data_IF_456051468277
#
_entry.id   IF_456051468277
#
_cell.length_a   1.000
_cell.length_b   1.000
_cell.length_c   1.000
_cell.angle_alpha   90.00
_cell.angle_beta   90.00
_cell.angle_gamma   90.00
#
_symmetry.space_group_name_H-M   'P 1'
#
loop_
_entity.id
_entity.type
_entity.pdbx_description
1 polymer ?
#
# COMPACT_ATOMS: atom_id res chain seq x y z
N UNK A 1 -3.76 9.12 29.58
CA UNK A 1 -4.46 7.75 29.00
C UNK A 1 -3.46 7.37 27.95
N UNK A 2 -3.96 6.08 27.58
CA UNK A 2 -2.65 5.40 26.41
C UNK A 2 -3.93 4.69 25.56
N UNK A 3 -3.78 4.73 24.20
CA UNK A 3 -3.86 3.56 22.97
C UNK A 3 -3.33 2.55 23.22
N UNK A 4 -4.06 1.11 23.41
CA UNK A 4 -3.62 0.00 23.39
C UNK A 4 -4.09 -0.30 21.27
N UNK A 5 -2.88 -0.92 21.21
CA UNK A 5 -3.48 -1.69 18.88
C UNK A 5 -2.92 -2.74 19.55
N UNK A 6 -3.49 -3.57 18.59
CA UNK A 6 -3.41 -4.96 18.12
C UNK A 6 -3.36 -4.92 16.73
N UNK A 7 -1.80 -5.61 16.11
CA UNK A 7 -2.04 -5.51 14.99
C UNK A 7 -1.63 -6.57 14.78
N UNK A 8 -2.16 -7.27 13.04
CA UNK A 8 -2.24 -8.79 13.06
C UNK A 8 -1.89 -8.74 11.44
N UNK A 9 -1.39 -9.92 10.65
CA UNK A 9 -0.96 -10.10 9.61
C UNK A 9 -2.05 -10.89 8.73
N UNK A 10 -2.42 -10.78 7.99
CA UNK A 10 -3.52 -11.50 6.71
C UNK A 10 -2.56 -12.65 6.29
N UNK A 11 -1.17 -12.66 6.53
CA UNK A 11 0.19 -13.51 5.63
C UNK A 11 0.44 -14.49 6.71
N UNK A 12 0.63 -14.26 8.15
CA UNK A 12 0.90 -15.30 8.84
C UNK A 12 0.00 -15.08 10.28
N UNK A 13 -0.82 -16.36 10.04
CA UNK A 13 -1.83 -16.68 11.02
C UNK A 13 -1.40 -16.24 12.99
N UNK A 14 0.05 -16.55 13.37
CA UNK A 14 0.64 -17.14 14.43
C UNK A 14 1.11 -15.03 15.04
N UNK A 15 0.81 -14.01 13.76
CA UNK A 15 1.30 -12.78 13.82
C UNK A 15 0.39 -11.83 14.81
N UNK A 16 1.21 -11.47 16.22
CA UNK A 16 0.42 -10.72 17.03
C UNK A 16 1.31 -9.36 17.50
N UNK A 17 0.98 -8.49 17.12
CA UNK A 17 1.28 -7.12 18.17
C UNK A 17 0.78 -6.49 19.17
N UNK A 18 0.95 -6.44 20.41
CA UNK A 18 0.09 -4.84 21.17
C UNK A 18 1.12 -3.74 21.24
N UNK A 19 0.74 -2.61 20.78
CA UNK A 19 1.50 -1.73 21.11
C UNK A 19 1.31 -0.50 22.27
N UNK A 20 1.28 -0.25 23.36
CA UNK A 20 1.11 1.04 23.94
C UNK A 20 1.41 1.94 23.39
N UNK A 21 0.48 3.68 23.52
CA UNK A 21 1.66 4.44 23.18
C UNK A 21 0.37 5.51 23.79
N UNK A 22 0.69 6.69 23.87
CA UNK A 22 0.03 8.02 24.23
C UNK A 22 -0.69 8.44 22.99
N UNK A 23 -1.76 8.94 23.50
CA UNK A 23 -2.84 9.46 22.07
C UNK A 23 -2.03 10.70 21.45
N UNK A 24 -1.38 11.29 22.23
CA UNK A 24 -0.72 12.93 21.82
C UNK A 24 0.28 12.28 20.89
N UNK A 25 0.89 11.52 20.81
CA UNK A 25 1.66 10.77 19.85
C UNK A 25 1.55 11.00 18.73
N UNK A 26 2.39 10.97 17.83
CA UNK A 26 2.51 11.34 16.44
C UNK A 26 2.04 9.87 15.53
N UNK A 27 1.26 9.95 14.34
CA UNK A 27 1.32 8.51 13.82
C UNK A 27 2.28 8.32 13.30
N UNK A 28 3.61 9.50 13.08
CA UNK A 28 5.06 8.92 13.12
C UNK A 28 6.08 8.26 14.37
N UNK A 29 5.68 8.74 15.36
CA UNK A 29 5.82 7.38 16.78
C UNK A 29 5.18 6.53 16.78
N UNK A 30 4.07 6.02 16.45
CA UNK A 30 3.58 4.92 15.87
C UNK A 30 3.99 4.08 14.87
N UNK A 31 4.19 4.76 13.76
CA UNK A 31 5.08 3.73 12.86
C UNK A 31 6.52 3.55 13.36
N UNK A 32 7.31 4.59 13.66
CA UNK A 32 8.26 3.71 14.31
C UNK A 32 8.46 2.59 14.94
N UNK A 33 7.38 2.90 16.32
CA UNK A 33 6.92 1.49 17.36
C UNK A 33 6.71 0.16 16.52
N UNK A 34 5.81 0.21 15.50
CA UNK A 34 5.65 -0.91 14.58
C UNK A 34 7.18 -0.92 13.90
N UNK A 35 7.74 -0.54 13.02
CA UNK A 35 8.90 -1.07 12.67
C UNK A 35 9.75 -1.33 13.43
N UNK A 36 10.10 -1.05 14.86
CA UNK A 36 11.12 -1.80 15.84
C UNK A 36 10.24 -2.97 16.44
N UNK A 37 9.10 -2.91 16.36
CA UNK A 37 8.33 -4.57 16.97
C UNK A 37 8.35 -5.58 15.99
N UNK A 38 8.36 -4.95 14.58
CA UNK A 38 9.01 -6.53 13.79
C UNK A 38 10.42 -6.63 13.31
N UNK A 39 11.06 -5.44 13.07
CA UNK A 39 12.79 -5.43 12.78
C UNK A 39 12.45 -4.88 11.31
N UNK A 40 11.82 -4.29 10.90
CA UNK A 40 11.87 -3.46 9.51
C UNK A 40 12.73 -2.40 9.92
N UNK A 41 13.38 -1.90 8.00
CA UNK A 41 14.07 -0.78 8.23
C UNK A 41 13.12 -0.01 7.31
N UNK A 42 13.33 1.85 8.01
CA UNK A 42 12.71 2.83 7.83
C UNK A 42 13.33 3.27 6.24
N UNK A 43 12.94 2.63 5.22
CA UNK A 43 13.40 3.15 3.98
C UNK A 43 12.60 2.67 3.25
N UNK A 44 11.56 2.60 3.33
CA UNK A 44 10.29 2.06 2.37
C UNK A 44 9.06 2.99 2.64
N UNK A 45 8.44 3.76 1.48
CA UNK A 45 7.17 4.55 1.51
C UNK A 45 6.05 3.83 2.14
N UNK A 46 5.84 4.23 3.81
CA UNK A 46 4.34 3.81 4.23
C UNK A 46 3.26 4.43 4.36
N UNK A 47 1.97 4.16 4.53
CA UNK A 47 1.02 5.05 4.85
C UNK A 47 -0.19 4.32 5.66
N UNK A 48 -0.49 4.93 6.99
CA UNK A 48 -1.76 4.28 7.68
C UNK A 48 -2.96 5.05 6.56
N UNK A 49 -4.48 3.81 6.92
CA UNK A 49 -5.93 4.07 6.22
C UNK A 49 -6.26 4.18 7.47
N UNK A 50 -7.59 5.35 8.01
CA UNK A 50 -8.28 4.92 9.04
C UNK A 50 -9.24 4.47 8.13
N UNK A 51 -9.87 3.11 8.32
CA UNK A 51 -10.99 2.00 7.74
C UNK A 51 -11.85 2.19 8.55
N UNK A 52 -13.45 1.84 7.80
CA UNK A 52 -14.80 1.91 8.11
C UNK A 52 -14.54 0.26 9.12
N UNK A 53 -15.67 -0.13 9.61
CA UNK A 53 -16.04 -1.39 9.94
C UNK A 53 -16.04 -2.74 9.10
N UNK A 54 -16.10 -2.70 8.09
CA UNK A 54 -15.56 -3.21 6.98
C UNK A 54 -14.59 -3.69 6.24
N UNK A 55 -13.57 -2.42 7.48
CA UNK A 55 -12.16 -3.19 6.39
C UNK A 55 -12.19 -1.66 5.34
N UNK A 56 -13.09 -0.75 4.44
CA UNK A 56 -12.75 0.47 3.57
C UNK A 56 -12.29 1.35 3.74
N UNK A 57 -11.01 1.77 3.01
CA UNK A 57 -10.36 2.81 3.18
C UNK A 57 -10.99 4.13 2.94
N UNK A 58 -10.98 5.00 4.43
CA UNK A 58 -11.64 6.51 4.38
C UNK A 58 -10.76 7.58 4.23
N UNK A 59 -9.50 7.42 5.21
CA UNK A 59 -8.73 8.38 5.24
C UNK A 59 -7.32 7.86 5.19
N UNK A 60 -6.69 8.62 4.45
CA UNK A 60 -5.00 8.24 4.24
C UNK A 60 -3.84 9.22 4.93
N UNK A 61 -3.16 8.62 6.14
CA UNK A 61 -1.95 9.65 6.62
C UNK A 61 -0.83 9.27 6.24
N UNK A 62 -0.08 9.76 5.21
CA UNK A 62 0.95 9.71 4.12
C UNK A 62 2.78 9.70 5.60
N UNK A 63 3.14 8.82 4.85
CA UNK A 63 4.74 9.17 5.72
C UNK A 63 5.31 10.83 5.69
N UNK A 64 5.13 10.71 4.17
CA UNK A 64 6.06 12.40 3.38
C UNK A 64 4.52 13.13 2.77
N UNK A 65 4.94 14.40 2.97
CA UNK A 65 3.71 15.12 1.97
C UNK A 65 3.94 15.09 0.82
N UNK A 66 3.31 14.57 0.05
CA UNK A 66 3.65 13.80 -1.58
C UNK A 66 3.02 15.34 -2.38
N UNK A 67 2.82 16.37 -2.00
CA UNK A 67 2.66 17.68 -2.74
C UNK A 67 1.09 17.31 -3.74
N UNK A 68 0.17 16.57 -3.37
CA UNK A 68 -0.55 16.57 -4.28
C UNK A 68 -1.57 17.47 -4.00
N UNK A 69 -1.03 18.76 -4.61
CA UNK A 69 -1.68 20.10 -4.34
C UNK A 69 -3.27 20.01 -5.09
N UNK A 70 -4.70 19.30 -4.51
CA UNK A 70 -5.45 19.85 -5.04
C UNK A 70 -6.07 20.22 -3.33
N UNK A 71 -6.45 21.66 -3.59
CA UNK A 71 -6.45 22.70 -2.13
C UNK A 71 -8.26 22.00 -1.80
N UNK A 72 -9.02 20.75 -1.55
CA UNK A 72 -9.93 20.01 -1.14
C UNK A 72 -9.59 18.53 -0.62
N UNK A 73 -8.66 18.55 -0.21
CA UNK A 73 -8.38 16.87 0.30
C UNK A 73 -7.62 17.26 1.31
N UNK A 74 -7.93 17.20 3.02
CA UNK A 74 -7.76 17.10 4.07
C UNK A 74 -5.89 16.14 4.01
N UNK A 75 -5.06 16.53 3.27
CA UNK A 75 -4.11 15.93 3.63
C UNK A 75 -3.28 15.50 4.92
N UNK A 76 -3.32 14.35 5.20
CA UNK A 76 -2.24 13.87 6.67
C UNK A 76 -0.99 13.89 6.47
N UNK A 77 -0.28 13.83 7.30
CA UNK A 77 1.17 13.35 7.33
C UNK A 77 1.41 13.40 8.92
N UNK A 78 2.28 11.71 8.62
CA UNK A 78 2.49 11.18 10.02
C UNK A 78 3.04 12.27 11.07
N UNK A 79 4.13 12.91 11.09
CA UNK A 79 4.68 13.89 11.52
C UNK A 79 4.03 14.87 12.28
N UNK A 80 3.04 15.30 11.88
CA UNK A 80 1.47 16.48 12.24
C UNK A 80 0.49 16.73 12.75
N UNK A 81 0.28 14.92 12.33
CA UNK A 81 -0.70 14.46 12.68
C UNK A 81 -0.70 13.82 13.96
N UNK A 82 -1.50 13.78 15.52
CA UNK A 82 -1.64 12.97 15.89
C UNK A 82 -2.82 11.77 16.04
N UNK A 83 -2.55 10.97 17.11
CA UNK A 83 -3.78 9.90 16.89
C UNK A 83 -4.77 10.17 17.78
N UNK A 84 -4.68 11.11 18.49
CA UNK A 84 -6.21 11.84 19.47
C UNK A 84 -7.12 12.12 18.24
N UNK A 85 -6.28 13.02 17.12
CA UNK A 85 -6.82 13.70 16.50
C UNK A 85 -7.97 12.83 15.23
N UNK A 86 -7.78 12.19 14.74
CA UNK A 86 -8.28 10.78 14.14
C UNK A 86 -8.70 9.42 15.05
N UNK A 87 -8.32 9.15 16.03
CA UNK A 87 -9.26 8.10 16.78
C UNK A 87 -9.50 8.50 17.91
N UNK A 88 -11.03 8.44 17.93
CA UNK A 88 -11.68 8.94 19.26
C UNK A 88 -12.20 7.65 20.42
N UNK A 89 -12.10 6.41 19.35
CA UNK A 89 -13.38 5.44 19.94
C UNK A 89 -12.92 4.08 19.96
N UNK A 90 -12.68 2.97 20.92
CA UNK A 90 -12.75 1.76 20.88
C UNK A 90 -13.05 1.06 19.62
N UNK A 91 -12.45 0.09 18.81
CA UNK A 91 -12.32 -0.75 17.83
C UNK A 91 -12.18 -0.33 16.38
N UNK A 92 -11.85 1.42 16.26
CA UNK A 92 -12.08 1.38 15.32
C UNK A 92 -10.24 1.00 15.00
N UNK A 93 -10.58 1.19 13.27
CA UNK A 93 -9.64 0.18 12.62
C UNK A 93 -9.25 1.01 11.62
N UNK A 94 -7.40 0.32 11.38
CA UNK A 94 -6.67 0.99 10.47
C UNK A 94 -6.25 -0.23 9.62
N UNK A 95 -5.46 0.02 8.36
CA UNK A 95 -4.53 -0.57 7.84
C UNK A 95 -2.98 0.41 7.80
N UNK A 96 -2.22 -0.41 7.73
CA UNK A 96 -0.55 -0.30 7.72
C UNK A 96 -0.12 -0.70 6.57
N UNK A 97 0.64 0.38 5.60
CA UNK A 97 0.88 -0.19 4.45
C UNK A 97 1.98 -0.23 4.30
N UNK A 98 3.08 -1.10 4.45
CA UNK A 98 4.16 -1.63 5.42
C UNK A 98 4.90 -1.58 3.60
N UNK A 99 4.43 -1.85 2.45
CA UNK A 99 4.99 -2.43 0.93
C UNK A 99 4.03 -1.84 0.15
N UNK A 100 4.36 -0.94 -0.58
CA UNK A 100 2.99 -0.34 -1.51
C UNK A 100 3.39 -1.06 -2.59
N UNK A 101 4.31 -1.55 -3.19
CA UNK A 101 4.24 -1.95 -4.67
C UNK A 101 3.53 -3.47 -4.73
N UNK A 102 3.37 -4.42 -2.93
CA UNK A 102 3.04 -5.46 -3.41
C UNK A 102 1.95 -5.30 -2.73
N UNK A 103 1.50 -4.21 -2.26
CA UNK A 103 -0.17 -3.75 -1.29
C UNK A 103 -0.39 -4.79 -0.48
N UNK A 104 0.87 -5.06 0.72
CA UNK A 104 1.35 -5.60 1.65
C UNK A 104 0.68 -5.02 2.58
N UNK A 105 -0.03 -5.22 3.78
CA UNK A 105 -0.27 -4.77 4.84
C UNK A 105 -0.28 -5.20 6.20
N UNK A 106 -0.25 -4.47 7.19
CA UNK A 106 -0.82 -4.52 8.70
C UNK A 106 -2.37 -4.26 9.40
N UNK A 107 -3.45 -5.25 9.35
CA UNK A 107 -4.51 -4.85 10.21
C UNK A 107 -4.49 -3.86 11.62
N UNK A 108 -4.89 -3.14 12.01
CA UNK A 108 -4.58 -2.49 13.27
C UNK A 108 -5.75 -2.10 13.51
N UNK A 109 -6.19 -2.78 14.94
CA UNK A 109 -7.22 -2.16 15.86
C UNK A 109 -6.99 -1.71 16.82
N UNK A 110 -8.02 -0.41 17.48
CA UNK A 110 -7.42 0.20 18.93
C UNK A 110 -8.28 -0.42 19.40
N UNK A 111 -7.53 -1.50 20.30
CA UNK A 111 -8.15 -2.71 21.16
C UNK A 111 -8.71 -1.99 22.43
N UNK A 112 -8.03 -0.74 22.92
CA UNK A 112 -8.82 -0.12 24.22
C UNK A 112 -7.93 0.99 24.42
N UNK A 113 -9.07 2.04 25.07
CA UNK A 113 -8.20 3.10 25.60
C UNK A 113 -8.10 3.49 27.13
N UNK A 114 -7.22 3.25 27.73
CA UNK A 114 -6.64 3.13 29.14
C UNK A 114 -6.20 3.96 30.01
N UNK A 115 -6.84 4.44 30.58
CA UNK A 115 -7.58 6.16 31.16
C UNK A 115 -6.47 5.80 32.84
N UNK A 116 -5.95 6.98 33.23
CA UNK A 116 -5.22 6.84 34.46
C UNK A 116 -3.71 6.18 34.43
N UNK A 117 -3.32 6.16 33.18
CA UNK A 117 -1.98 6.04 33.20
C UNK A 117 -1.47 6.48 32.06
N UNK A 118 0.46 6.82 31.97
CA UNK A 118 0.49 7.56 30.72
C UNK A 118 2.25 7.13 30.60
N UNK A 119 2.53 6.82 29.49
CA UNK A 119 3.37 6.68 28.80
C UNK A 119 4.60 7.93 28.33
N UNK A 120 6.03 7.80 28.42
CA UNK A 120 6.46 8.58 27.99
C UNK A 120 6.62 7.92 26.40
N UNK A 121 6.74 7.05 26.20
CA UNK A 121 7.44 5.93 24.95
C UNK A 121 6.72 5.03 24.83
N UNK A 122 6.10 4.96 23.06
CA UNK A 122 5.58 3.90 22.58
C UNK A 122 6.09 2.77 23.16
N UNK A 123 5.39 1.66 23.32
CA UNK A 123 5.94 0.18 24.25
C UNK A 123 5.11 -1.05 23.73
N UNK A 124 6.27 -2.10 22.96
CA UNK A 124 5.62 -3.47 22.54
C UNK A 124 5.05 -4.18 23.72
N UNK A 125 3.37 -4.47 24.37
CA UNK A 125 3.63 -4.92 25.34
C UNK A 125 2.85 -6.28 24.85
N UNK A 126 2.98 -6.91 23.43
CA UNK A 126 2.68 -8.32 23.24
C UNK A 126 3.50 -8.69 22.19
N UNK A 127 4.76 -9.81 21.78
CA UNK A 127 4.82 -10.33 20.49
C UNK A 127 5.19 -11.40 20.05
N UNK A 128 3.97 -12.16 19.67
CA UNK A 128 3.57 -13.20 19.08
C UNK A 128 4.34 -13.61 17.84
N UNK A 129 4.46 -14.44 17.27
CA UNK A 129 4.63 -15.00 15.95
C UNK A 129 6.22 -14.21 15.01
N UNK A 130 6.43 -14.51 14.03
CA UNK A 130 6.99 -13.78 13.32
C UNK A 130 6.84 -12.97 12.42
N UNK A 131 7.26 -11.71 11.76
CA UNK A 131 6.43 -10.69 11.49
C UNK A 131 6.75 -11.52 9.54
N UNK A 132 6.19 -11.23 8.75
CA UNK A 132 6.25 -11.36 7.00
C UNK A 132 7.63 -10.58 6.44
N UNK A 133 8.17 -11.33 5.73
CA UNK A 133 9.46 -10.14 5.41
C UNK A 133 8.70 -8.94 4.93
N UNK A 134 9.65 -7.72 4.94
CA UNK A 134 9.04 -6.60 4.89
C UNK A 134 9.12 -6.36 3.06
N UNK A 135 10.04 -6.81 2.41
CA UNK A 135 10.41 -6.91 0.78
C UNK A 135 9.98 -8.11 0.28
N UNK A 136 9.48 -8.03 -0.27
CA UNK A 136 9.27 -9.53 -1.63
C UNK A 136 10.42 -9.44 -2.98
N UNK A 137 11.46 -10.49 -3.41
CA UNK A 137 11.96 -10.44 -4.41
C UNK A 137 11.31 -11.06 -5.52
N UNK A 138 10.83 -9.99 -6.26
CA UNK A 138 9.62 -10.52 -7.66
C UNK A 138 10.63 -11.60 -8.44
N UNK A 139 12.00 -11.40 -8.27
CA UNK A 139 12.48 -12.77 -9.13
C UNK A 139 12.16 -14.27 -8.33
N UNK A 140 11.83 -13.94 -7.02
CA UNK A 140 11.92 -15.34 -6.54
C UNK A 140 10.10 -15.89 -6.89
N UNK A 141 9.68 -14.56 -6.74
CA UNK A 141 8.37 -14.97 -7.04
C UNK A 141 8.13 -15.61 -8.61
N UNK A 142 8.35 -15.39 -9.10
CA UNK A 142 8.64 -15.32 -10.85
C UNK A 142 9.42 -16.57 -10.74
N UNK A 143 10.20 -17.26 -10.04
CA UNK A 143 10.42 -18.47 -9.59
C UNK A 143 9.44 -19.80 -9.15
N UNK A 144 9.02 -19.33 -8.72
CA UNK A 144 7.84 -20.30 -7.72
C UNK A 144 6.59 -20.37 -9.10
N UNK A 145 6.64 -19.31 -9.53
CA UNK A 145 5.16 -19.60 -10.32
C UNK A 145 5.92 -20.37 -11.98
N UNK A 146 6.94 -20.28 -11.97
CA UNK A 146 7.72 -20.73 -13.01
C UNK A 146 7.94 -22.18 -13.16
N UNK A 147 7.85 -23.37 -11.25
CA UNK A 147 7.75 -24.33 -11.38
C UNK A 147 6.46 -25.21 -11.29
N UNK A 148 5.37 -24.18 -11.88
CA UNK A 148 3.80 -24.32 -11.71
C UNK A 148 3.73 -24.92 -13.62
N UNK A 149 4.00 -25.39 -14.09
CA UNK A 149 3.49 -26.29 -15.48
C UNK A 149 3.67 -24.98 -16.44
N UNK A 150 4.90 -25.05 -17.14
CA UNK A 150 5.56 -24.93 -18.48
C UNK A 150 5.42 -26.46 -18.91
N UNK A 151 3.86 -26.80 -18.82
CA UNK A 151 4.18 -27.66 -20.46
C UNK A 151 4.42 -27.88 -21.79
N UNK A 152 5.11 -28.70 -22.31
CA UNK A 152 6.35 -27.79 -23.46
C UNK A 152 5.58 -27.96 -24.32
N UNK A 153 4.25 -27.87 -24.84
CA UNK A 153 3.61 -27.80 -25.46
C UNK A 153 3.10 -26.20 -25.50
N UNK A 154 3.56 -25.14 -25.19
CA UNK A 154 3.36 -23.65 -25.24
C UNK A 154 3.87 -22.83 -26.50
N UNK A 155 4.86 -23.46 -26.95
CA UNK A 155 5.48 -23.01 -28.11
C UNK A 155 4.88 -23.89 -29.46
N UNK A 156 3.65 -23.97 -29.50
CA UNK A 156 3.03 -24.34 -30.64
C UNK A 156 3.92 -23.66 -32.06
N UNK A 157 4.28 -24.85 -32.69
CA UNK A 157 5.46 -24.20 -34.08
C UNK A 157 4.61 -23.80 -34.84
N UNK A 158 3.75 -22.69 -34.81
CA UNK A 158 3.30 -22.05 -36.08
C UNK A 158 4.23 -21.33 -36.81
N UNK A 159 5.14 -22.24 -38.10
CA UNK A 159 5.56 -21.98 -39.22
C UNK A 159 4.50 -20.51 -39.86
N UNK A 160 5.28 -19.81 -39.29
CA UNK A 160 4.47 -18.19 -39.73
C UNK A 160 5.27 -18.48 -41.83
N UNK A 161 4.18 -18.83 -42.22
CA UNK A 161 4.49 -18.97 -43.93
C UNK A 161 4.75 -17.26 -44.32
N UNK A 162 5.88 -17.17 -44.79
CA UNK A 162 6.10 -15.19 -44.98
C UNK A 162 5.73 -15.14 -46.79
N UNK A 163 4.98 -16.32 -46.61
CA UNK A 163 4.36 -15.92 -48.38
C UNK A 163 2.41 -15.61 -48.85
N UNK A 164 2.35 -14.87 -47.67
CA UNK A 164 1.12 -14.39 -47.61
C UNK A 164 1.31 -12.91 -47.29
N UNK A 165 2.52 -12.12 -47.76
CA UNK A 165 2.43 -11.06 -47.58
C UNK A 165 2.45 -9.87 -49.09
N UNK A 166 0.91 -9.86 -49.19
CA UNK A 166 0.96 -9.37 -50.70
C UNK A 166 0.81 -7.77 -50.05
N UNK A 167 2.32 -7.16 -51.08
CA UNK A 167 2.83 -6.38 -50.95
C UNK A 167 2.15 -4.89 -52.09
N UNK A 168 0.87 -5.27 -52.34
CA UNK A 168 0.02 -4.26 -52.59
C UNK A 168 -1.65 -3.42 -52.54
N UNK A 169 -1.15 -3.91 -51.40
CA UNK A 169 -2.74 -3.40 -50.45
C UNK A 169 -2.66 -2.05 -49.88
N UNK A 170 -1.74 -1.60 -49.57
CA UNK A 170 -0.98 0.07 -49.37
C UNK A 170 -0.93 1.19 -50.40
N UNK A 171 -1.97 1.56 -51.01
CA UNK A 171 -2.33 2.54 -51.77
C UNK A 171 -2.71 3.88 -50.99
N UNK A 172 -2.18 4.79 -50.47
CA UNK A 172 -2.25 6.40 -50.24
C UNK A 172 -2.47 7.23 -51.29
N UNK A 173 -3.97 6.84 -51.29
CA UNK A 173 -4.86 7.55 -52.06
C UNK A 173 -4.35 9.26 -51.98
N UNK A 174 -3.85 10.34 -52.27
CA UNK A 174 -3.53 11.70 -52.78
C UNK A 174 -5.06 11.77 -53.08
N UNK A 175 -5.43 12.56 -51.81
CA UNK A 175 -6.17 13.74 -52.43
C UNK A 175 -5.84 15.13 -52.22
N UNK A 176 -5.21 15.72 -53.48
CA UNK A 176 -5.25 16.81 -53.75
C UNK A 176 -6.55 17.78 -53.31
N UNK A 177 -6.70 18.77 -52.48
CA UNK A 177 -7.49 19.89 -52.59
C UNK A 177 -7.11 20.93 -52.67
N UNK A 178 -7.31 21.34 -54.17
CA UNK A 178 -6.98 22.81 -54.94
C UNK A 178 -8.15 23.71 -54.24
N UNK A 179 -7.78 24.42 -53.21
CA UNK A 179 -8.29 25.63 -52.66
C UNK A 179 -8.75 26.87 -54.49
N UNK A 180 -9.62 26.64 -55.00
CA UNK A 180 -10.38 27.91 -56.02
C UNK A 180 -10.42 29.06 -54.75
N UNK A 181 -9.46 30.12 -55.28
CA UNK A 181 -10.02 31.27 -54.65
C UNK A 181 -11.13 32.04 -55.65
N UNK A 182 -12.45 32.73 -55.21
CA UNK A 182 -13.12 33.88 -56.40
C UNK A 182 -14.22 34.22 -55.27
N UNK A 183 -13.70 35.75 -54.93
CA UNK A 183 -14.52 36.49 -55.97
C UNK A 183 -16.48 36.83 -54.87
N UNK A 184 -16.56 37.58 -54.10
CA UNK A 184 -17.46 38.50 -54.20
C UNK A 184 -17.38 38.88 -52.84
#
# INVERSE_FOLDING_TARGET
MIYRFTIISDEVDDFVREIQIDPEATFYDFHEAILKSVGYANDQMTSFFICDDDWEKETEITLEDMGSGSSEEDTYVMKDTRLSELLEEEKQKMIYVFDPLAERVFFIELAEIITGKELAHATCSRKEGEAPKQTIDFDEQMNTNAALDLDENFYGDQEFDMEDFDPEGFDMGGGSNSYDEDKY
#
